data_IF_120511677835
#
_entry.id   IF_120511677835
#
_cell.length_a   1.000
_cell.length_b   1.000
_cell.length_c   1.000
_cell.angle_alpha   90.00
_cell.angle_beta   90.00
_cell.angle_gamma   90.00
#
_symmetry.space_group_name_H-M   'P 1'
#
loop_
_entity.id
_entity.type
_entity.pdbx_description
1 polymer ?
#
# COMPACT_ATOMS: atom_id res chain seq x y z
N UNK A 1 17.40 -19.43 -25.77
CA UNK A 1 15.52 -19.66 -25.10
C UNK A 1 15.44 -18.72 -24.24
N UNK A 2 15.95 -18.90 -22.39
CA UNK A 2 15.45 -18.61 -21.42
C UNK A 2 15.90 -16.48 -21.53
N UNK A 3 17.29 -16.88 -22.27
CA UNK A 3 17.59 -15.45 -22.48
C UNK A 3 17.09 -14.59 -22.78
N UNK A 4 16.68 -14.79 -24.24
CA UNK A 4 15.34 -13.80 -24.95
C UNK A 4 14.41 -13.54 -23.90
N UNK A 5 13.89 -14.48 -23.23
CA UNK A 5 12.44 -13.73 -22.50
C UNK A 5 12.68 -13.16 -21.47
N UNK A 6 14.19 -13.50 -20.81
CA UNK A 6 14.30 -12.60 -19.88
C UNK A 6 14.93 -11.08 -20.19
N UNK A 7 15.45 -10.96 -21.32
CA UNK A 7 15.94 -9.61 -21.86
C UNK A 7 14.40 -8.90 -21.84
N UNK A 8 13.28 -9.81 -22.62
CA UNK A 8 11.93 -9.29 -22.62
C UNK A 8 11.03 -8.76 -21.58
N UNK A 9 11.16 -9.40 -20.57
CA UNK A 9 10.82 -9.22 -19.41
C UNK A 9 11.73 -9.63 -18.33
N UNK A 10 12.77 -8.50 -17.89
CA UNK A 10 13.96 -8.45 -16.93
C UNK A 10 13.00 -9.27 -15.45
N UNK A 11 13.70 -9.88 -14.72
CA UNK A 11 13.26 -10.46 -13.53
C UNK A 11 14.28 -9.31 -12.52
N UNK A 12 13.70 -9.35 -11.65
CA UNK A 12 14.54 -8.03 -10.85
C UNK A 12 14.24 -8.40 -9.12
N UNK A 13 15.27 -8.30 -8.43
CA UNK A 13 15.41 -8.71 -7.10
C UNK A 13 15.33 -6.92 -5.96
N UNK A 14 14.56 -7.09 -5.66
CA UNK A 14 14.58 -5.91 -4.53
C UNK A 14 14.25 -6.11 -2.75
N UNK A 15 15.00 -5.29 -2.09
CA UNK A 15 15.24 -5.20 -0.79
C UNK A 15 14.93 -4.53 -0.64
N UNK A 16 14.33 -4.09 1.14
CA UNK A 16 13.59 -3.29 1.55
C UNK A 16 14.30 -2.31 1.96
N UNK A 17 15.48 -2.60 2.84
CA UNK A 17 16.52 -2.16 3.46
C UNK A 17 17.48 -1.08 1.92
N UNK A 18 16.92 -1.18 0.73
CA UNK A 18 17.99 -0.48 0.27
C UNK A 18 16.47 0.11 -0.65
N UNK A 19 15.23 0.13 -0.29
CA UNK A 19 14.09 0.90 -0.88
C UNK A 19 14.54 2.29 -0.36
N UNK A 20 14.29 3.42 -0.86
CA UNK A 20 14.37 4.96 0.28
C UNK A 20 12.96 5.07 0.62
N UNK A 21 12.84 5.19 2.00
CA UNK A 21 11.95 5.61 2.29
C UNK A 21 11.56 7.18 2.45
N UNK A 22 9.93 7.15 1.80
CA UNK A 22 9.34 8.37 1.08
C UNK A 22 8.53 8.77 2.01
N UNK A 23 8.97 10.13 3.00
CA UNK A 23 8.20 10.67 3.82
C UNK A 23 6.91 11.63 3.39
N UNK A 24 5.56 10.92 3.38
CA UNK A 24 4.36 11.75 2.54
C UNK A 24 3.68 13.01 3.40
N UNK A 25 4.09 12.48 4.31
CA UNK A 25 3.30 13.80 5.74
C UNK A 25 4.19 13.33 6.88
N UNK A 26 3.96 14.34 8.12
CA UNK A 26 4.76 13.57 9.38
C UNK A 26 4.41 12.95 9.75
N UNK A 27 2.66 11.67 9.76
CA UNK A 27 2.67 11.01 10.15
C UNK A 27 2.34 9.99 9.50
N UNK A 28 3.24 9.98 7.86
CA UNK A 28 2.83 8.74 6.98
C UNK A 28 4.19 8.54 6.09
N UNK A 29 4.75 7.56 6.44
CA UNK A 29 6.20 7.21 4.98
C UNK A 29 6.18 6.07 4.47
N UNK A 30 6.39 6.58 4.01
CA UNK A 30 6.36 4.38 2.59
C UNK A 30 7.36 4.12 1.45
N UNK A 31 7.30 2.91 1.69
CA UNK A 31 8.34 2.29 0.57
C UNK A 31 7.48 1.66 -0.46
N UNK A 32 7.73 1.23 -1.66
CA UNK A 32 7.12 1.43 -2.57
C UNK A 32 8.25 0.34 -3.14
N UNK A 33 7.73 -0.71 -3.71
CA UNK A 33 8.33 -1.54 -4.87
C UNK A 33 6.93 -1.86 -6.18
N UNK A 34 7.47 -1.60 -7.28
CA UNK A 34 6.32 -1.25 -8.05
C UNK A 34 7.01 -2.60 -9.39
N UNK A 35 5.89 -3.67 -9.97
CA UNK A 35 5.79 -4.05 -11.11
C UNK A 35 5.32 -3.43 -12.11
N UNK A 36 4.96 -4.50 -13.49
CA UNK A 36 4.17 -4.03 -14.21
C UNK A 36 2.35 -3.85 -13.74
N UNK A 37 1.91 -4.10 -13.78
CA UNK A 37 0.25 -4.56 -12.91
C UNK A 37 0.07 -4.70 -11.40
N UNK A 38 1.38 -4.78 -10.64
CA UNK A 38 0.76 -4.70 -9.35
C UNK A 38 2.26 -4.07 -8.59
N UNK A 39 1.98 -3.37 -7.46
CA UNK A 39 2.17 -2.68 -6.56
C UNK A 39 2.27 -2.97 -4.95
N UNK A 40 3.58 -3.09 -4.45
CA UNK A 40 3.48 -3.24 -3.19
C UNK A 40 4.21 -2.28 -2.29
N UNK A 41 3.68 -1.76 -1.06
CA UNK A 41 4.07 -0.52 -0.32
C UNK A 41 4.21 -0.88 0.97
N UNK A 42 5.21 -0.89 1.60
CA UNK A 42 5.47 -0.93 3.35
C UNK A 42 4.89 0.51 3.70
N UNK A 43 4.08 0.99 4.48
CA UNK A 43 3.27 1.88 4.92
C UNK A 43 3.77 1.60 6.40
N UNK A 44 4.05 3.14 6.86
CA UNK A 44 4.36 3.16 8.27
C UNK A 44 3.21 4.27 8.83
N UNK A 45 2.43 4.66 9.81
CA UNK A 45 1.15 5.41 10.08
C UNK A 45 1.51 5.38 11.59
N UNK A 46 1.37 7.21 11.72
CA UNK A 46 1.59 6.96 13.37
C UNK A 46 0.29 7.11 14.18
N UNK A 47 0.05 6.74 14.99
CA UNK A 47 -1.26 6.89 15.86
C UNK A 47 -2.01 7.98 15.46
N UNK A 48 -3.03 7.98 15.13
CA UNK A 48 -4.10 9.38 15.35
C UNK A 48 -3.83 10.20 13.67
N UNK A 49 -3.14 9.43 12.61
CA UNK A 49 -3.14 9.70 11.39
C UNK A 49 -4.11 9.32 10.89
N UNK A 50 -4.90 10.22 10.21
CA UNK A 50 -5.92 10.31 9.27
C UNK A 50 -5.80 10.29 8.00
N UNK A 51 -5.99 8.88 6.85
CA UNK A 51 -6.19 9.16 5.37
C UNK A 51 -7.39 9.34 5.15
N UNK A 52 -7.68 10.24 4.63
CA UNK A 52 -9.30 10.36 3.99
C UNK A 52 -10.00 9.99 3.09
N UNK A 53 -11.06 9.92 2.96
CA UNK A 53 -11.92 9.29 2.26
C UNK A 53 -11.64 9.64 0.87
N UNK A 54 -11.39 8.27 -0.25
CA UNK A 54 -10.92 8.21 -1.47
C UNK A 54 -11.09 7.00 -1.97
N UNK A 55 -11.00 6.98 -3.55
CA UNK A 55 -11.09 6.10 -4.19
C UNK A 55 -10.39 5.55 -5.02
N UNK A 56 -9.53 4.36 -5.73
CA UNK A 56 -8.78 4.33 -6.99
C UNK A 56 -9.16 3.17 -7.80
N UNK A 57 -8.72 3.14 -8.50
CA UNK A 57 -9.12 2.15 -9.71
C UNK A 57 -8.10 0.89 -9.37
N UNK A 58 -7.35 0.71 -8.79
CA UNK A 58 -6.71 -0.08 -7.88
C UNK A 58 -7.34 -1.05 -6.99
N UNK A 59 -7.91 -2.58 -6.96
CA UNK A 59 -8.07 -3.17 -6.24
C UNK A 59 -6.45 -3.31 -4.64
N UNK A 60 -7.25 -3.17 -3.67
CA UNK A 60 -6.07 -3.09 -2.86
C UNK A 60 -6.29 -4.53 -1.42
N UNK A 61 -5.39 -4.72 -1.09
CA UNK A 61 -5.29 -6.11 0.42
C UNK A 61 -4.29 -5.13 0.84
N UNK A 62 -4.67 -4.89 2.69
CA UNK A 62 -4.13 -4.48 3.09
C UNK A 62 -3.81 -5.08 4.43
N UNK A 63 -2.53 -5.63 4.80
CA UNK A 63 -1.83 -6.36 5.75
C UNK A 63 -1.75 -5.66 6.57
N UNK A 64 -1.75 -5.87 8.15
CA UNK A 64 -1.72 -5.69 9.50
C UNK A 64 -0.59 -6.27 9.63
N UNK A 65 0.61 -5.66 9.76
CA UNK A 65 1.61 -6.56 10.51
C UNK A 65 1.82 -6.48 11.83
N UNK A 66 1.79 -5.15 12.13
CA UNK A 66 2.09 -4.29 13.31
C UNK A 66 0.96 -3.46 13.52
N UNK A 67 0.22 -3.24 14.73
CA UNK A 67 -0.49 -2.24 15.14
C UNK A 67 -2.26 -2.15 14.42
N UNK A 68 -2.68 -1.08 14.11
CA UNK A 68 -3.88 -1.51 14.06
C UNK A 68 -4.77 0.01 13.54
N UNK A 69 -5.35 -0.65 12.00
CA UNK A 69 -6.37 0.59 11.21
C UNK A 69 -7.94 0.61 11.83
N UNK A 70 -8.48 1.61 11.48
CA UNK A 70 -9.89 1.74 11.49
C UNK A 70 -10.15 1.99 9.90
N UNK A 71 -10.51 1.23 9.55
CA UNK A 71 -11.33 1.82 7.96
C UNK A 71 -13.06 2.34 8.21
N UNK A 72 -13.48 3.12 7.20
CA UNK A 72 -14.82 3.51 7.10
C UNK A 72 -15.03 3.54 5.86
N UNK A 73 -15.90 2.53 5.58
CA UNK A 73 -16.23 1.98 4.12
C UNK A 73 -17.85 1.84 4.06
N UNK A 74 -18.53 2.04 3.19
CA UNK A 74 -19.66 1.92 3.10
C UNK A 74 -21.20 2.75 4.65
N UNK A 75 -20.19 3.46 5.24
CA UNK A 75 -21.14 3.72 6.62
C UNK A 75 -20.25 2.23 7.62
N UNK A 76 -20.09 1.69 7.59
CA UNK A 76 -18.73 0.67 8.45
C UNK A 76 -17.69 0.98 8.57
N UNK A 77 -17.68 0.70 10.06
CA UNK A 77 -16.71 0.82 10.60
C UNK A 77 -15.61 -1.03 10.94
N UNK A 78 -14.55 -1.05 10.16
CA UNK A 78 -13.74 -2.10 10.18
C UNK A 78 -12.64 -1.64 11.05
N UNK A 79 -12.25 -2.69 12.05
CA UNK A 79 -10.68 -2.01 12.73
C UNK A 79 -10.47 -3.33 12.09
N UNK A 80 -9.09 -3.36 11.64
CA UNK A 80 -7.78 -4.29 10.87
C UNK A 80 -7.04 -4.08 12.27
N UNK A 81 -6.56 -5.63 12.51
CA UNK A 81 -5.41 -5.78 13.44
C UNK A 81 -4.55 -6.72 12.87
N UNK A 82 -3.26 -6.63 13.73
CA UNK A 82 -2.04 -7.11 13.59
C UNK A 82 -2.36 -8.81 12.99
N UNK A 83 -2.14 -9.33 12.02
CA UNK A 83 -2.67 -10.56 11.41
C UNK A 83 -3.60 -10.65 10.43
N UNK A 84 -4.06 -9.61 10.00
CA UNK A 84 -5.59 -9.22 9.77
C UNK A 84 -4.80 -8.93 8.08
N UNK A 85 -6.32 -9.05 7.31
CA UNK A 85 -5.90 -8.58 5.53
C UNK A 85 -7.38 -7.84 5.74
N UNK A 86 -7.12 -6.77 4.82
CA UNK A 86 -8.71 -6.02 4.39
C UNK A 86 -8.55 -6.09 3.20
N UNK A 87 -9.51 -6.74 2.54
CA UNK A 87 -9.81 -6.45 0.49
C UNK A 87 -10.92 -5.16 0.30
N UNK A 88 -10.50 -4.63 -0.79
CA UNK A 88 -11.31 -3.43 -0.97
C UNK A 88 -10.88 -3.15 -2.30
N UNK A 89 -12.33 -3.60 -2.90
CA UNK A 89 -12.30 -3.58 -4.06
C UNK A 89 -12.24 -2.28 -4.85
N UNK A 90 -11.81 -2.54 -6.55
CA UNK A 90 -11.80 -1.76 -7.40
C UNK A 90 -12.84 -0.25 -7.27
N UNK A 91 -12.24 0.92 -6.83
CA UNK A 91 -13.58 2.07 -6.34
C UNK A 91 -14.01 2.15 -5.58
N UNK A 92 -13.98 1.89 -4.36
CA UNK A 92 -15.02 1.41 -3.26
C UNK A 92 -14.18 2.51 -2.74
N UNK A 93 -14.74 3.38 -2.12
CA UNK A 93 -14.57 4.66 -1.32
C UNK A 93 -14.14 4.09 0.22
N UNK A 94 -12.77 4.48 0.93
CA UNK A 94 -12.58 4.21 1.83
C UNK A 94 -11.97 5.16 2.87
N UNK A 95 -11.67 5.29 3.68
CA UNK A 95 -10.97 6.26 4.93
C UNK A 95 -10.78 4.89 5.63
N UNK A 96 -9.29 5.52 5.98
CA UNK A 96 -8.24 5.36 7.52
C UNK A 96 -7.93 5.71 8.20
N UNK A 97 -7.61 5.27 9.35
CA UNK A 97 -7.76 6.20 10.92
C UNK A 97 -6.52 5.07 11.39
N UNK A 98 -5.39 5.27 11.92
CA UNK A 98 -4.25 4.93 12.67
C UNK A 98 -4.61 4.54 14.33
N UNK A 99 -5.11 3.75 15.10
CA UNK A 99 -5.88 3.57 16.42
C UNK A 99 -4.17 3.28 17.09
N UNK A 100 -2.86 3.10 16.17
CA UNK A 100 -1.78 2.96 17.16
C UNK A 100 -0.72 3.03 15.46
N UNK A 101 0.14 3.26 16.39
CA UNK A 101 1.80 3.20 15.31
C UNK A 101 1.44 2.01 14.22
N UNK A 102 1.22 2.01 13.34
CA UNK A 102 1.28 1.03 12.19
C UNK A 102 1.80 0.83 11.25
N UNK A 103 2.64 -0.52 11.14
CA UNK A 103 3.07 -0.76 9.74
C UNK A 103 2.49 -2.06 8.89
N UNK A 104 1.97 -1.78 7.82
CA UNK A 104 1.09 -2.43 6.88
C UNK A 104 1.54 -2.55 5.88
N UNK A 105 1.19 -3.70 5.15
CA UNK A 105 1.75 -4.11 3.50
C UNK A 105 0.77 -3.95 2.80
N UNK A 106 0.57 -3.08 1.65
CA UNK A 106 -0.12 -2.89 0.81
C UNK A 106 -0.17 -3.40 -0.68
N UNK A 107 -1.01 -3.87 -1.70
CA UNK A 107 -0.47 -4.42 -2.31
C UNK A 107 -1.73 -4.02 -3.04
N UNK A 108 -1.50 -3.42 -4.40
CA UNK A 108 -2.40 -2.69 -5.23
C UNK A 108 -2.42 -3.74 -6.82
N UNK A 109 -3.01 -3.60 -7.32
CA UNK A 109 -3.42 -4.15 -8.80
C UNK A 109 -4.70 -3.25 -9.60
N UNK A 110 -4.39 -2.46 -10.35
CA UNK A 110 -3.11 -1.84 -11.24
C UNK A 110 -2.37 -1.21 -10.37
N UNK A 111 -1.24 -0.64 -11.06
CA UNK A 111 -0.66 0.18 -10.31
C UNK A 111 -1.05 1.33 -9.82
N UNK A 112 -0.71 2.03 -8.67
CA UNK A 112 -1.07 3.06 -7.99
C UNK A 112 -0.58 4.17 -8.60
N UNK A 113 -0.62 5.11 -10.33
CA UNK A 113 0.00 5.82 -10.76
C UNK A 113 -0.08 7.47 -9.95
N UNK A 114 -0.87 7.34 -9.13
CA UNK A 114 -0.87 8.64 -8.48
C UNK A 114 0.54 8.37 -7.69
N UNK A 115 0.28 7.34 -6.72
CA UNK A 115 2.03 7.72 -6.06
C UNK A 115 3.20 7.05 -6.63
N UNK A 116 2.89 7.14 -7.77
CA UNK A 116 4.44 7.15 -8.62
C UNK A 116 5.01 8.75 -8.84
N UNK A 117 3.88 9.52 -9.42
CA UNK A 117 4.16 10.99 -9.40
C UNK A 117 5.50 10.92 -10.66
N UNK A 118 6.09 12.03 -10.33
CA UNK A 118 7.24 12.52 -10.96
C UNK A 118 8.62 11.31 -10.99
N UNK A 119 8.41 9.98 -10.60
CA UNK A 119 9.44 8.87 -10.54
C UNK A 119 10.34 8.99 -11.75
N UNK A 120 8.73 9.45 -13.07
CA UNK A 120 9.33 8.71 -13.89
C UNK A 120 10.62 9.15 -14.74
#
# INVERSE_FOLDING_TARGET
>A
MLIAIMAAHPVRLYRWDEIALEKVTEMLSRKIVTGEREMLAQVYVKRGCLVPMHSHESEQMSYILQGALKFLIGGEEITVREGEVLHIPSWVEHQAEALEDTFELDVFSPVRQDWLGDRE
#
